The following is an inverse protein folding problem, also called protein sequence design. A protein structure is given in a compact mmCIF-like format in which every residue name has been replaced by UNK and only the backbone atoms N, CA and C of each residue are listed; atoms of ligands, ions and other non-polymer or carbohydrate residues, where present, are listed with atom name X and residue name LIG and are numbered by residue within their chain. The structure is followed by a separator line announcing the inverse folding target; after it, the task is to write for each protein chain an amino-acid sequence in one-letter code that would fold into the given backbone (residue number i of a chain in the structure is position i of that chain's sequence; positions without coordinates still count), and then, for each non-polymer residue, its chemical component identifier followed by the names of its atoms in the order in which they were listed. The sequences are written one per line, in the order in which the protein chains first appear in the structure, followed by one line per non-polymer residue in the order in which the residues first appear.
data_IF_204513173643
#
_entry.id   IF_204513173643
#
_cell.length_a   1.000
_cell.length_b   1.000
_cell.length_c   1.000
_cell.angle_alpha   90.00
_cell.angle_beta   90.00
_cell.angle_gamma   90.00
#
_symmetry.space_group_name_H-M   'P 1'
#
loop_
_entity.id
_entity.type
_entity.pdbx_description
1 polymer ?
#
# COMPACT_ATOMS: atom_id res chain seq x y z
N UNK A 1 5.27 39.02 24.85
CA UNK A 1 4.56 37.44 25.11
C UNK A 1 3.22 37.76 24.28
N UNK A 2 2.63 38.73 24.14
CA UNK A 2 1.34 38.58 23.28
C UNK A 2 1.79 38.85 21.64
N UNK A 3 2.99 39.45 21.25
CA UNK A 3 3.12 39.18 19.65
C UNK A 3 3.63 37.96 19.16
N UNK A 4 4.85 37.65 20.35
CA UNK A 4 5.21 36.32 19.82
C UNK A 4 3.94 34.92 19.70
N UNK A 5 2.94 35.28 20.37
CA UNK A 5 1.72 34.69 20.41
C UNK A 5 0.75 34.29 19.22
N UNK A 6 0.83 35.97 18.44
CA UNK A 6 0.07 36.19 17.50
C UNK A 6 0.86 35.54 16.35
N UNK A 7 2.09 35.93 16.43
CA UNK A 7 3.17 35.21 14.98
C UNK A 7 2.56 33.46 14.82
N UNK A 8 3.16 32.88 16.31
CA UNK A 8 2.80 31.73 16.53
C UNK A 8 1.05 31.22 15.77
N UNK A 9 0.26 31.57 16.24
CA UNK A 9 -0.76 31.76 15.56
C UNK A 9 -1.18 31.66 14.14
N UNK A 10 -0.67 32.78 13.37
CA UNK A 10 -0.54 32.63 12.23
C UNK A 10 0.68 31.54 11.27
N UNK A 11 1.88 31.47 11.98
CA UNK A 11 2.14 30.09 11.54
C UNK A 11 1.46 28.71 11.37
N UNK A 12 0.57 28.34 12.90
CA UNK A 12 0.33 26.96 12.43
C UNK A 12 -1.14 27.22 12.00
N UNK A 13 -1.62 28.16 11.49
CA UNK A 13 -2.48 28.60 9.88
C UNK A 13 -2.29 28.36 9.29
N UNK A 14 -0.76 28.61 8.54
CA UNK A 14 -0.33 28.22 7.53
C UNK A 14 0.29 27.01 7.30
N UNK A 15 0.75 26.20 8.17
CA UNK A 15 0.92 24.83 8.32
C UNK A 15 -0.22 24.17 8.21
N UNK A 16 -1.35 24.31 8.93
CA UNK A 16 -2.95 23.62 8.78
C UNK A 16 -3.53 23.78 7.41
N UNK A 17 -3.03 24.64 6.09
CA UNK A 17 -3.23 24.79 5.09
C UNK A 17 -2.23 24.17 3.55
N UNK A 18 -1.04 24.23 4.25
CA UNK A 18 0.21 23.30 3.86
C UNK A 18 -0.28 21.86 4.00
N UNK A 19 -0.78 21.36 5.13
CA UNK A 19 -0.79 20.07 5.58
C UNK A 19 -2.13 19.65 4.52
N UNK A 20 -2.99 20.84 4.61
CA UNK A 20 -4.57 20.02 3.47
C UNK A 20 -4.26 20.20 1.96
N UNK A 21 -3.36 20.87 1.75
CA UNK A 21 -2.91 20.86 0.11
C UNK A 21 -2.19 19.39 -0.08
N UNK A 22 -1.14 19.22 0.82
CA UNK A 22 -0.40 17.63 1.00
C UNK A 22 -1.65 17.01 0.57
N UNK A 23 -2.29 16.95 1.75
CA UNK A 23 -3.69 15.54 1.46
C UNK A 23 -4.32 15.74 0.24
N UNK A 24 -4.78 17.09 -0.29
CA UNK A 24 -5.87 17.12 -1.40
C UNK A 24 -4.62 16.11 -2.44
N UNK A 25 -3.60 16.79 -2.62
CA UNK A 25 -2.61 16.02 -3.45
C UNK A 25 -2.49 14.66 -3.73
N UNK A 26 -2.40 14.01 -2.24
CA UNK A 26 -2.81 12.62 -2.04
C UNK A 26 -3.98 11.88 -2.72
N UNK A 27 -4.66 12.40 -2.36
CA UNK A 27 -6.54 11.81 -2.48
C UNK A 27 -6.42 12.04 -4.18
N UNK A 28 -5.72 12.55 -4.61
CA UNK A 28 -6.12 12.89 -6.52
C UNK A 28 -4.81 11.69 -6.98
N UNK A 29 -4.05 11.64 -5.55
CA UNK A 29 -2.88 10.44 -6.88
C UNK A 29 -3.12 9.05 -5.75
N UNK A 30 -3.74 9.03 -4.97
CA UNK A 30 -3.86 7.79 -4.27
C UNK A 30 -4.31 6.94 -5.38
N UNK A 31 -5.93 7.47 -6.13
CA UNK A 31 -6.53 6.20 -6.93
C UNK A 31 -5.65 5.72 -8.35
N UNK A 32 -4.85 6.51 -8.53
CA UNK A 32 -3.34 5.88 -9.57
C UNK A 32 -2.48 4.85 -9.07
N UNK A 33 -2.00 5.04 -7.84
CA UNK A 33 -1.19 4.29 -6.96
C UNK A 33 -1.93 2.74 -6.76
N UNK A 34 -2.51 3.18 -6.40
CA UNK A 34 -3.78 1.90 -5.77
C UNK A 34 -3.90 0.84 -6.96
N UNK A 35 -4.63 1.38 -7.77
CA UNK A 35 -4.79 0.82 -9.06
C UNK A 35 -3.24 0.23 -9.94
N UNK A 36 -1.89 0.70 -9.51
CA UNK A 36 -0.95 0.16 -9.94
C UNK A 36 -0.18 -0.86 -9.28
N UNK A 37 -0.57 -0.86 -8.13
CA UNK A 37 -0.54 -1.79 -6.77
C UNK A 37 -1.18 -2.84 -7.25
N UNK A 38 -2.01 -2.92 -7.11
CA UNK A 38 -3.46 -3.92 -7.15
C UNK A 38 -3.18 -4.80 -8.86
N UNK A 39 -2.55 -4.23 -9.62
CA UNK A 39 -2.18 -4.87 -10.77
C UNK A 39 -1.17 -5.69 -10.60
N UNK A 40 -0.15 -5.29 -10.19
CA UNK A 40 0.98 -5.89 -9.17
C UNK A 40 1.05 -6.66 -8.63
N UNK A 41 -0.15 -7.01 -7.38
CA UNK A 41 -0.05 -7.94 -6.55
C UNK A 41 -0.76 -9.37 -7.24
N UNK A 42 -1.98 -9.29 -8.18
CA UNK A 42 -2.96 -9.58 -8.65
C UNK A 42 -1.68 -10.24 -9.76
N UNK A 43 -1.28 -10.14 -10.27
CA UNK A 43 0.36 -10.82 -11.35
C UNK A 43 1.49 -11.73 -10.19
N UNK A 44 1.75 -11.54 -9.22
CA UNK A 44 2.18 -11.97 -8.43
C UNK A 44 1.30 -13.20 -7.48
N UNK A 45 0.34 -13.11 -7.18
CA UNK A 45 -0.38 -13.87 -6.60
C UNK A 45 -1.07 -14.95 -7.88
N UNK A 46 -1.27 -14.57 -8.60
CA UNK A 46 -1.27 -15.98 -9.89
C UNK A 46 -0.28 -16.62 -10.67
N UNK A 47 0.88 -15.58 -10.25
CA UNK A 47 2.17 -16.73 -10.50
C UNK A 47 2.58 -17.72 -9.41
N UNK A 48 2.38 -16.97 -8.29
CA UNK A 48 2.36 -18.03 -7.14
C UNK A 48 1.63 -19.04 -6.79
N UNK A 49 0.16 -18.95 -7.17
CA UNK A 49 -1.06 -19.74 -7.21
C UNK A 49 -0.35 -21.01 -8.88
N UNK A 50 0.06 -20.45 -9.80
CA UNK A 50 0.64 -21.59 -10.62
C UNK A 50 1.84 -22.13 -10.41
N UNK A 51 2.83 -21.84 -9.52
CA UNK A 51 3.91 -22.23 -8.79
C UNK A 51 3.69 -23.54 -7.81
N UNK A 52 2.32 -22.93 -7.46
CA UNK A 52 1.97 -24.07 -6.67
C UNK A 52 0.95 -25.08 -6.80
N UNK A 53 0.72 -24.80 -8.19
CA UNK A 53 0.08 -25.95 -8.91
C UNK A 53 0.71 -26.83 -9.56
N UNK A 54 1.97 -26.38 -9.99
CA UNK A 54 3.47 -27.09 -10.84
C UNK A 54 3.93 -28.06 -9.79
N UNK A 55 4.26 -27.84 -8.38
CA UNK A 55 4.80 -28.20 -7.55
C UNK A 55 4.00 -29.32 -6.44
N UNK A 56 2.62 -28.95 -6.03
CA UNK A 56 1.78 -29.66 -5.12
C UNK A 56 0.51 -29.93 -6.04
N UNK A 57 0.25 -30.02 -7.51
CA UNK A 57 -0.79 -30.16 -7.90
C UNK A 57 -2.43 -29.65 -7.85
N UNK A 58 -2.42 -29.29 -6.40
CA UNK A 58 -3.59 -28.48 -6.65
C UNK A 58 -3.22 -26.61 -6.37
N UNK A 59 -4.51 -25.90 -5.73
CA UNK A 59 -4.32 -24.85 -5.23
C UNK A 59 -5.10 -24.85 -4.35
N UNK A 60 -4.70 -24.64 -2.84
CA UNK A 60 -5.67 -24.76 -1.99
C UNK A 60 -5.37 -23.17 -1.02
N UNK A 61 -6.74 -22.98 -0.44
CA UNK A 61 -6.99 -21.76 -0.13
C UNK A 61 -6.98 -22.07 1.85
N UNK A 62 -6.30 -21.71 3.04
CA UNK A 62 -5.98 -22.30 3.59
C UNK A 62 -7.62 -21.46 4.68
N UNK A 63 -8.64 -20.38 3.89
CA UNK A 63 -9.49 -19.82 4.73
C UNK A 63 -10.71 -21.04 4.11
N UNK A 64 -12.37 -21.28 4.89
CA UNK A 64 -13.00 -21.67 4.72
C UNK A 64 -13.80 -20.47 3.95
N UNK A 65 -13.55 -19.25 3.94
CA UNK A 65 -14.41 -18.44 2.81
C UNK A 65 -13.98 -18.03 1.32
N UNK A 66 -15.51 -17.78 0.34
CA UNK A 66 -14.71 -16.96 -0.80
C UNK A 66 -14.28 -15.83 -0.74
N UNK A 67 -14.37 -14.98 0.10
CA UNK A 67 -13.61 -13.82 0.68
C UNK A 67 -12.28 -13.70 0.04
N UNK A 68 -11.43 -13.03 -1.22
CA UNK A 68 -10.31 -12.58 -1.35
C UNK A 68 -9.37 -11.93 0.16
N UNK A 69 -8.40 -13.01 -0.06
CA UNK A 69 -7.25 -12.35 1.45
C UNK A 69 -5.88 -12.16 0.43
N UNK A 70 -5.42 -11.17 1.04
CA UNK A 70 -4.30 -10.35 0.46
C UNK A 70 -3.22 -11.47 1.50
N UNK A 71 -2.30 -12.66 0.58
CA UNK A 71 -1.33 -13.19 1.22
C UNK A 71 -0.42 -12.03 1.40
N UNK A 72 0.16 -12.39 3.65
CA UNK A 72 0.71 -11.74 4.67
C UNK A 72 2.02 -12.10 3.95
N UNK A 73 2.64 -13.04 3.69
CA UNK A 73 4.35 -13.56 3.43
C UNK A 73 4.56 -13.48 1.61
N UNK A 74 5.44 -12.93 1.41
CA UNK A 74 6.24 -13.27 0.34
C UNK A 74 7.32 -14.15 0.53
N UNK A 75 7.54 -15.53 -0.50
CA UNK A 75 8.44 -16.30 -0.71
C UNK A 75 9.65 -15.58 -1.32
N UNK A 76 10.97 -15.10 -0.23
CA UNK A 76 11.89 -14.13 -0.71
C UNK A 76 12.65 -15.36 -0.89
N UNK A 77 13.77 -15.01 -2.04
CA UNK A 77 14.76 -16.15 -2.52
C UNK A 77 15.76 -16.38 -1.29
N UNK A 78 16.24 -17.47 -1.05
CA UNK A 78 17.18 -17.44 -0.07
C UNK A 78 18.88 -17.08 -0.22
N UNK A 79 18.95 -16.93 -1.77
CA UNK A 79 19.88 -16.38 -2.55
C UNK A 79 19.69 -15.09 -3.25
N UNK A 80 20.07 -13.83 -3.10
CA UNK A 80 19.82 -13.14 -3.97
C UNK A 80 21.44 -13.02 -5.03
N UNK A 81 21.16 -13.00 -6.50
CA UNK A 81 22.33 -12.81 -7.11
C UNK A 81 23.06 -11.55 -7.08
N UNK A 82 23.56 -10.89 -6.80
CA UNK A 82 24.39 -9.67 -6.46
C UNK A 82 24.64 -9.55 -7.57
#
# INVERSE_FOLDING_TARGET
MTYGFWRVGQGIREQNELAREKMWSRIHLIPMLTAEEDRDLVRRHLADLAREKQLLGSKTSPYNSDRYVRPTYAITPRETTK
#
